data_IF_930951829578
#
_entry.id   IF_930951829578
#
_cell.length_a   1.000
_cell.length_b   1.000
_cell.length_c   1.000
_cell.angle_alpha   90.00
_cell.angle_beta   90.00
_cell.angle_gamma   90.00
#
_symmetry.space_group_name_H-M   'P 1'
#
loop_
_entity.id
_entity.type
_entity.pdbx_description
1 polymer ?
#
# COMPACT_ATOMS: atom_id res chain seq x y z
N UNK A 1 14.10 -3.75 -14.93
CA UNK A 1 14.34 -2.98 -13.79
C UNK A 1 12.93 -3.01 -12.92
N UNK A 2 13.13 -3.70 -12.13
CA UNK A 2 11.12 -3.47 -11.17
C UNK A 2 11.73 -2.29 -10.18
N UNK A 3 10.94 -1.19 -10.84
CA UNK A 3 11.11 0.29 -9.80
C UNK A 3 9.94 -0.26 -8.50
N UNK A 4 10.47 -0.03 -7.10
CA UNK A 4 9.67 0.04 -6.19
C UNK A 4 8.68 0.98 -5.87
N UNK A 5 7.64 0.60 -5.59
CA UNK A 5 6.29 1.33 -5.33
C UNK A 5 5.71 1.64 -3.81
N UNK A 6 4.95 2.15 -3.55
CA UNK A 6 4.59 2.25 -2.44
C UNK A 6 3.01 2.32 -2.56
N UNK A 7 2.19 1.81 -1.86
CA UNK A 7 1.25 1.05 -2.16
C UNK A 7 0.35 1.68 -0.39
N UNK A 8 -0.39 2.53 -0.58
CA UNK A 8 -1.29 3.02 0.21
C UNK A 8 -2.70 3.14 0.19
N UNK A 9 -3.27 3.01 1.68
CA UNK A 9 -4.56 3.13 1.64
C UNK A 9 -5.73 4.21 1.01
N UNK A 10 -6.51 4.31 0.32
CA UNK A 10 -7.12 5.19 -0.49
C UNK A 10 -8.73 5.52 0.31
N UNK A 11 -8.98 6.44 0.83
CA UNK A 11 -10.42 5.87 1.67
C UNK A 11 -11.41 6.82 1.03
N UNK A 12 -13.02 5.76 0.60
CA UNK A 12 -13.85 6.88 0.04
C UNK A 12 -14.44 8.09 0.21
N UNK A 13 -14.34 7.90 1.62
CA UNK A 13 -15.47 8.78 2.48
C UNK A 13 -14.22 10.06 2.86
N UNK A 14 -13.03 9.77 3.36
CA UNK A 14 -12.00 10.89 3.68
C UNK A 14 -10.87 11.27 3.26
N UNK A 15 -10.55 12.19 3.09
CA UNK A 15 -9.75 13.12 1.94
C UNK A 15 -8.51 13.05 2.82
N UNK A 16 -7.55 11.68 3.74
CA UNK A 16 -6.60 12.24 4.84
C UNK A 16 -5.50 13.16 4.00
N UNK A 17 -4.93 14.46 5.23
CA UNK A 17 -4.26 15.19 5.14
C UNK A 17 -2.98 14.91 4.21
N UNK A 18 -2.47 13.19 4.73
CA UNK A 18 -1.47 12.44 4.18
C UNK A 18 -2.07 11.40 3.57
N UNK A 19 -1.44 10.95 2.57
CA UNK A 19 -1.38 9.96 2.22
C UNK A 19 -0.59 8.64 3.05
N UNK A 20 -1.53 7.57 3.64
CA UNK A 20 -1.32 6.07 4.87
C UNK A 20 -0.77 5.44 3.82
N UNK A 21 0.58 4.99 3.28
CA UNK A 21 1.72 3.64 2.92
C UNK A 21 1.57 2.89 4.00
N UNK A 22 1.18 1.56 3.38
CA UNK A 22 1.82 0.36 4.20
C UNK A 22 3.02 -0.06 4.17
N UNK A 23 3.15 -0.24 2.50
CA UNK A 23 4.47 -1.36 2.25
C UNK A 23 5.05 -0.47 1.07
N UNK A 24 6.22 -0.78 1.13
CA UNK A 24 7.20 -0.49 -0.13
C UNK A 24 7.13 -2.08 -1.09
N UNK A 25 6.50 -2.37 -2.25
CA UNK A 25 6.80 -3.56 -3.37
C UNK A 25 7.20 -3.37 -4.55
N UNK A 26 7.56 -4.52 -4.91
CA UNK A 26 7.93 -4.07 -6.86
C UNK A 26 6.42 -3.59 -7.86
N UNK A 27 6.79 -2.72 -8.72
CA UNK A 27 5.37 -2.25 -9.58
C UNK A 27 4.69 -3.57 -9.91
N UNK A 28 5.23 -4.49 -10.28
CA UNK A 28 4.27 -5.94 -10.79
C UNK A 28 3.75 -6.30 -9.49
N UNK A 29 4.12 -6.52 -8.46
CA UNK A 29 3.19 -6.91 -7.25
C UNK A 29 2.55 -5.83 -6.98
N UNK A 30 2.68 -4.54 -7.20
CA UNK A 30 1.39 -3.50 -6.93
C UNK A 30 0.60 -3.71 -7.80
N UNK A 31 0.69 -3.90 -9.21
CA UNK A 31 -0.28 -4.23 -9.79
C UNK A 31 -1.46 -5.35 -9.52
N UNK A 32 -0.61 -6.36 -9.20
CA UNK A 32 -1.60 -7.47 -8.87
C UNK A 32 -2.44 -7.09 -7.97
N UNK A 33 -2.04 -6.80 -6.74
CA UNK A 33 -2.46 -6.45 -5.18
C UNK A 33 -3.45 -5.72 -5.05
N UNK A 34 -3.27 -4.34 -6.03
CA UNK A 34 -4.09 -3.55 -6.19
C UNK A 34 -5.77 -4.00 -7.60
N UNK A 35 -5.02 -4.90 -8.09
CA UNK A 35 -6.23 -5.57 -8.75
C UNK A 35 -7.08 -6.54 -8.17
N UNK A 36 -6.65 -7.23 -7.09
CA UNK A 36 -7.38 -8.24 -6.45
C UNK A 36 -8.34 -8.12 -5.73
N UNK A 37 -9.72 -8.00 -6.01
CA UNK A 37 -10.97 -7.56 -5.56
C UNK A 37 -11.13 -7.91 -3.83
N UNK A 38 -10.13 -8.69 -3.06
CA UNK A 38 -10.42 -8.22 -2.00
C UNK A 38 -9.88 -7.23 -1.27
N UNK A 39 -8.36 -6.59 -2.27
CA UNK A 39 -8.06 -5.35 -1.42
C UNK A 39 -8.85 -3.94 -2.00
N UNK A 40 -10.07 -4.30 -1.92
CA UNK A 40 -11.05 -3.00 -2.02
C UNK A 40 -12.74 -3.67 -1.58
N UNK A 41 -12.58 -2.84 -0.29
CA UNK A 41 -14.11 -2.75 0.28
C UNK A 41 -14.67 -1.27 -0.03
N UNK A 42 -16.13 -1.81 0.38
CA UNK A 42 -17.25 -0.46 0.27
C UNK A 42 -16.11 1.17 0.54
N UNK A 43 -15.37 0.93 2.48
CA UNK A 43 -15.29 2.05 2.36
C UNK A 43 -13.65 2.40 2.29
N UNK A 44 -12.52 1.85 1.90
CA UNK A 44 -11.35 1.80 1.46
C UNK A 44 -11.00 0.87 0.40
N UNK A 45 -9.91 1.03 -0.41
CA UNK A 45 -9.12 0.25 -1.50
C UNK A 45 -7.76 0.73 -1.18
N UNK A 46 -6.71 -0.15 -2.05
CA UNK A 46 -5.59 0.15 -1.86
C UNK A 46 -5.12 0.42 -3.36
N UNK A 47 -3.74 1.21 -3.23
CA UNK A 47 -3.89 2.28 -4.22
C UNK A 47 -1.99 2.01 -4.37
N UNK A 48 -1.50 2.26 -5.47
CA UNK A 48 0.19 2.49 -5.77
C UNK A 48 0.69 3.96 -6.35
N UNK A 49 1.52 4.08 -6.13
CA UNK A 49 2.35 5.28 -6.28
C UNK A 49 3.82 4.75 -7.04
N UNK A 50 4.22 5.42 -7.61
CA UNK A 50 5.87 5.45 -7.76
C UNK A 50 6.50 6.48 -7.52
N UNK A 51 5.64 7.35 -7.10
CA UNK A 51 6.09 9.11 -7.07
C UNK A 51 5.14 9.49 -5.67
N UNK A 52 5.56 8.70 -4.19
CA UNK A 52 4.74 9.47 -3.26
C UNK A 52 5.15 10.75 -2.60
N UNK A 53 6.19 11.63 -2.99
CA UNK A 53 6.39 12.81 -2.79
C UNK A 53 7.18 12.45 -1.49
N UNK A 54 7.00 14.15 -0.32
CA UNK A 54 8.30 13.80 0.76
C UNK A 54 7.17 13.08 1.89
N UNK A 55 8.33 12.35 2.65
CA UNK A 55 8.22 11.10 3.47
C UNK A 55 7.91 12.57 5.13
N UNK A 56 6.37 11.92 5.56
CA UNK A 56 5.87 13.37 6.95
C UNK A 56 5.32 14.28 6.42
N UNK A 57 5.30 14.94 4.91
CA UNK A 57 4.98 15.83 4.50
C UNK A 57 3.37 15.45 3.57
N UNK A 58 3.72 14.75 2.25
CA UNK A 58 3.06 14.22 1.45
C UNK A 58 2.02 12.83 2.14
N UNK A 59 3.21 11.81 2.72
CA UNK A 59 2.95 10.17 2.99
C UNK A 59 3.24 10.18 4.34
N UNK A 60 2.61 8.81 5.28
CA UNK A 60 3.48 8.70 6.31
C UNK A 60 3.31 7.13 6.28
N UNK A 61 3.96 6.54 7.20
CA UNK A 61 4.32 4.84 6.59
C UNK A 61 2.87 4.58 7.86
N UNK A 62 2.41 3.80 7.60
CA UNK A 62 0.77 3.46 8.53
C UNK A 62 1.16 1.94 9.02
N UNK A 63 0.85 1.52 10.33
CA UNK A 63 0.84 0.13 10.38
C UNK A 63 -0.01 -0.77 9.98
N UNK A 64 0.67 -2.04 9.36
CA UNK A 64 0.11 -3.00 8.97
C UNK A 64 -1.05 -3.70 9.87
N UNK A 65 -1.79 -4.03 9.98
CA UNK A 65 -2.95 -4.91 10.94
C UNK A 65 -2.80 -6.50 10.71
N UNK A 66 -2.12 -6.86 9.45
CA UNK A 66 -2.31 -7.91 9.11
C UNK A 66 -3.42 -8.10 8.26
N UNK A 67 -4.54 -7.28 7.81
CA UNK A 67 -5.51 -7.68 6.83
C UNK A 67 -5.41 -7.81 5.59
N UNK A 68 -4.64 -8.08 5.09
CA UNK A 68 -4.54 -8.37 3.66
C UNK A 68 -2.86 -9.51 3.64
N UNK A 69 -2.53 -9.61 4.85
CA UNK A 69 -1.38 -10.83 5.28
C UNK A 69 -1.78 -12.26 4.06
N UNK A 70 -3.15 -12.76 4.08
CA UNK A 70 -3.44 -13.72 3.41
C UNK A 70 -3.22 -13.53 2.21
N UNK A 71 -3.62 -12.15 1.72
CA UNK A 71 -3.77 -12.08 0.25
C UNK A 71 -2.32 -11.59 -0.23
N UNK A 72 -0.80 -11.14 0.16
CA UNK A 72 0.15 -11.18 0.23
C UNK A 72 0.71 -12.32 0.37
N UNK A 73 -0.16 -13.54 0.86
CA UNK A 73 0.74 -14.92 0.97
C UNK A 73 0.50 -15.11 -0.25
N UNK A 74 -0.66 -15.78 -0.08
CA UNK A 74 -1.33 -15.83 -1.76
C UNK A 74 -0.47 -15.37 -2.71
N UNK A 75 -0.23 -14.29 -3.43
CA UNK A 75 0.19 -13.61 -4.16
C UNK A 75 1.44 -13.59 -4.30
N UNK A 76 2.17 -14.12 -3.22
CA UNK A 76 3.70 -14.40 -3.24
C UNK A 76 4.61 -12.90 -3.10
N UNK A 77 3.88 -12.10 -2.27
CA UNK A 77 4.21 -10.46 -2.33
C UNK A 77 5.20 -10.16 -1.47
N UNK A 78 6.38 -10.27 -1.80
CA UNK A 78 7.33 -9.83 -0.46
C UNK A 78 7.12 -8.07 -0.65
N UNK A 79 6.56 -7.68 0.92
CA UNK A 79 6.41 -6.26 1.37
C UNK A 79 7.51 -6.25 2.41
N UNK A 80 7.84 -4.56 2.36
CA UNK A 80 8.90 -3.95 2.61
C UNK A 80 8.03 -2.66 3.68
N UNK A 81 7.87 -3.30 4.92
CA UNK A 81 7.05 -2.53 5.89
C UNK A 81 8.06 -1.48 6.15
N UNK A 82 7.35 -0.33 7.20
CA UNK A 82 8.42 0.79 7.63
C UNK A 82 8.79 -0.25 8.58
N UNK A 83 9.88 -0.28 8.67
CA UNK A 83 11.33 -0.47 9.54
C UNK A 83 11.19 0.41 10.89
N UNK A 84 10.15 -0.09 12.03
CA UNK A 84 10.53 -0.10 13.84
C UNK A 84 12.09 0.42 13.65
N UNK A 85 12.46 0.98 13.64
CA UNK A 85 13.86 1.11 14.64
C UNK A 85 13.78 1.20 16.44
#
# INVERSE_FOLDING_TARGET
>A
MNDPVYVFIASRRTTPTRMRVLWQIERDDAKRLCSDRRTATSNHMLCWTARPGVPEEDWTWAEDNGMYDQVLSELGIETREWATA
#
